data_IF_080393535495
#
_entry.id   IF_080393535495
#
_cell.length_a   1.000
_cell.length_b   1.000
_cell.length_c   1.000
_cell.angle_alpha   90.00
_cell.angle_beta   90.00
_cell.angle_gamma   90.00
#
_symmetry.space_group_name_H-M   'P 1'
#
loop_
_entity.id
_entity.type
_entity.pdbx_description
1 polymer ?
#
# COMPACT_ATOMS: atom_id res chain seq x y z
N UNK A 1 -40.17 -16.75 -35.87
CA UNK A 1 -39.24 -15.53 -36.27
C UNK A 1 -37.60 -15.87 -35.74
N UNK A 2 -36.40 -15.69 -36.18
CA UNK A 2 -35.18 -15.74 -35.78
C UNK A 2 -34.79 -14.31 -35.27
N UNK A 3 -34.68 -14.35 -34.08
CA UNK A 3 -34.27 -13.18 -33.21
C UNK A 3 -33.10 -12.58 -33.67
N UNK A 4 -33.74 -11.19 -34.44
CA UNK A 4 -32.57 -10.12 -35.43
C UNK A 4 -31.42 -9.84 -34.94
N UNK A 5 -30.94 -10.70 -32.98
CA UNK A 5 -29.99 -10.32 -32.48
C UNK A 5 -28.80 -11.19 -32.92
N UNK A 6 -29.21 -12.78 -33.52
CA UNK A 6 -27.88 -13.80 -33.87
C UNK A 6 -27.99 -13.71 -35.47
N UNK A 7 -27.72 -12.80 -35.79
CA UNK A 7 -27.39 -12.33 -37.23
C UNK A 7 -26.33 -11.90 -37.11
N UNK A 8 -25.09 -13.29 -38.13
CA UNK A 8 -23.63 -12.45 -37.97
C UNK A 8 -23.36 -11.22 -39.18
N UNK A 9 -23.68 -10.13 -38.70
CA UNK A 9 -23.57 -8.51 -39.68
C UNK A 9 -22.12 -7.70 -38.88
N UNK A 10 -21.69 -8.11 -37.92
CA UNK A 10 -20.75 -7.13 -37.36
C UNK A 10 -19.71 -7.72 -37.59
N UNK A 11 -18.40 -6.78 -38.35
CA UNK A 11 -17.03 -6.76 -38.70
C UNK A 11 -16.12 -6.69 -37.23
N UNK A 12 -15.19 -7.58 -37.42
CA UNK A 12 -14.13 -7.08 -36.23
C UNK A 12 -13.77 -5.31 -35.79
N UNK A 13 -13.82 -4.85 -36.97
CA UNK A 13 -13.49 -3.46 -36.59
C UNK A 13 -14.57 -2.78 -35.76
N UNK A 14 -15.77 -3.34 -36.24
CA UNK A 14 -16.93 -2.54 -35.44
C UNK A 14 -17.48 -3.14 -33.94
N UNK A 15 -16.80 -4.45 -33.89
CA UNK A 15 -16.84 -4.90 -32.15
C UNK A 15 -15.73 -4.58 -31.52
N UNK A 16 -14.33 -3.89 -31.96
CA UNK A 16 -13.14 -3.42 -31.37
C UNK A 16 -13.74 -2.10 -31.04
N UNK A 17 -14.72 -1.25 -31.77
CA UNK A 17 -15.43 -0.30 -31.10
C UNK A 17 -16.31 -0.21 -30.15
N UNK A 18 -16.90 -1.30 -30.25
CA UNK A 18 -18.19 -1.40 -29.54
C UNK A 18 -17.90 -1.78 -28.14
N UNK A 19 -16.78 -2.82 -27.76
CA UNK A 19 -16.28 -3.46 -26.94
C UNK A 19 -15.10 -2.91 -26.14
N UNK A 20 -14.47 -2.05 -27.27
CA UNK A 20 -12.76 -2.10 -26.62
C UNK A 20 -12.26 -2.55 -26.56
N UNK A 21 -11.97 -3.73 -26.81
CA UNK A 21 -11.13 -5.12 -26.45
C UNK A 21 -10.36 -4.92 -27.76
N UNK A 22 -8.96 -5.30 -27.79
CA UNK A 22 -7.88 -5.16 -28.71
C UNK A 22 -8.42 -6.73 -29.29
N UNK A 23 -8.17 -6.74 -30.91
CA UNK A 23 -8.40 -8.05 -31.85
C UNK A 23 -7.43 -9.21 -30.78
N UNK A 24 -6.71 -9.24 -30.07
CA UNK A 24 -5.44 -10.15 -29.82
C UNK A 24 -6.38 -10.62 -28.26
N UNK A 25 -6.46 -9.82 -27.91
CA UNK A 25 -7.67 -10.29 -26.57
C UNK A 25 -9.13 -11.01 -27.12
N UNK A 26 -9.61 -10.62 -28.55
CA UNK A 26 -10.99 -11.43 -28.48
C UNK A 26 -10.69 -12.92 -29.18
N UNK A 27 -9.23 -13.08 -29.88
CA UNK A 27 -8.86 -14.33 -31.02
C UNK A 27 -8.26 -14.87 -29.27
N UNK A 28 -7.57 -14.36 -28.61
CA UNK A 28 -7.58 -15.37 -27.10
C UNK A 28 -8.78 -15.81 -26.14
N UNK A 29 -9.66 -14.40 -26.21
CA UNK A 29 -11.16 -15.38 -25.33
C UNK A 29 -11.59 -16.16 -25.84
N UNK A 30 -11.84 -16.09 -27.94
CA UNK A 30 -12.30 -17.54 -29.25
C UNK A 30 -11.59 -18.49 -28.29
N UNK A 31 -10.57 -18.74 -28.33
CA UNK A 31 -9.73 -19.73 -28.31
C UNK A 31 -9.78 -20.07 -26.83
N UNK A 32 -9.49 -20.12 -25.90
CA UNK A 32 -9.30 -20.05 -24.45
C UNK A 32 -10.71 -20.81 -23.83
N UNK A 33 -11.87 -19.97 -24.02
CA UNK A 33 -12.88 -19.72 -23.29
C UNK A 33 -14.17 -20.37 -24.41
N UNK A 34 -13.96 -20.36 -25.58
CA UNK A 34 -14.83 -20.59 -26.68
C UNK A 34 -15.78 -19.53 -27.05
N UNK A 35 -15.70 -18.15 -26.10
CA UNK A 35 -16.70 -17.27 -26.48
C UNK A 35 -15.99 -16.07 -26.41
N UNK A 36 -16.56 -15.26 -27.82
CA UNK A 36 -17.42 -15.78 -28.48
C UNK A 36 -17.61 -16.50 -29.13
N UNK A 37 -18.88 -16.83 -30.35
CA UNK A 37 -18.48 -17.86 -31.30
C UNK A 37 -18.69 -17.47 -32.58
N UNK A 38 -18.18 -16.54 -33.18
CA UNK A 38 -18.38 -15.98 -34.82
C UNK A 38 -18.20 -16.87 -35.95
N UNK A 39 -19.33 -16.96 -36.66
CA UNK A 39 -19.83 -17.35 -38.02
C UNK A 39 -18.25 -16.68 -38.24
N UNK A 40 -17.88 -17.70 -39.55
CA UNK A 40 -17.24 -17.22 -40.61
C UNK A 40 -17.39 -16.95 -41.93
N UNK A 41 -17.37 -15.97 -42.95
CA UNK A 41 -17.70 -15.91 -44.32
C UNK A 41 -16.95 -17.31 -45.30
N UNK A 42 -17.45 -17.50 -46.36
CA UNK A 42 -16.78 -17.99 -47.49
C UNK A 42 -15.41 -17.85 -47.55
N UNK A 43 -14.58 -16.63 -47.02
CA UNK A 43 -13.63 -16.49 -47.37
C UNK A 43 -12.84 -16.19 -45.81
N UNK A 44 -13.40 -16.99 -45.25
CA UNK A 44 -12.47 -17.18 -43.72
C UNK A 44 -12.18 -15.99 -43.13
N UNK A 45 -13.39 -14.93 -42.71
CA UNK A 45 -13.37 -13.76 -41.71
C UNK A 45 -14.40 -14.06 -41.20
N UNK A 46 -14.06 -13.62 -40.00
CA UNK A 46 -14.86 -13.96 -38.57
C UNK A 46 -16.23 -12.52 -39.14
N UNK A 47 -17.53 -12.84 -38.84
CA UNK A 47 -18.56 -11.90 -38.66
C UNK A 47 -19.49 -12.40 -37.00
N UNK A 48 -19.36 -11.14 -36.57
CA UNK A 48 -19.88 -11.63 -35.09
C UNK A 48 -21.27 -10.85 -35.08
N UNK A 49 -22.42 -11.71 -34.46
CA UNK A 49 -23.39 -11.19 -34.20
C UNK A 49 -23.92 -10.15 -33.13
N UNK A 50 -25.15 -9.79 -32.87
CA UNK A 50 -25.49 -8.98 -31.93
C UNK A 50 -25.08 -9.53 -30.33
N UNK A 51 -25.88 -10.63 -30.28
CA UNK A 51 -25.70 -11.54 -28.91
C UNK A 51 -23.86 -11.77 -29.01
N UNK A 52 -23.06 -11.63 -29.70
CA UNK A 52 -21.34 -11.65 -29.65
C UNK A 52 -20.93 -10.78 -29.29
N UNK A 53 -21.46 -9.62 -29.37
CA UNK A 53 -21.09 -8.18 -28.71
C UNK A 53 -21.55 -7.94 -27.77
N UNK A 54 -22.86 -8.80 -27.02
CA UNK A 54 -23.34 -8.43 -26.01
C UNK A 54 -22.38 -9.32 -24.61
N UNK A 55 -22.17 -10.71 -25.23
CA UNK A 55 -21.59 -11.30 -24.61
C UNK A 55 -20.41 -10.84 -24.11
N UNK A 56 -19.77 -9.96 -25.31
CA UNK A 56 -18.59 -9.43 -25.07
C UNK A 56 -18.48 -8.20 -23.89
N UNK A 57 -19.54 -7.25 -23.85
CA UNK A 57 -19.91 -6.47 -23.27
C UNK A 57 -20.06 -6.98 -22.09
N UNK A 58 -20.49 -8.16 -21.67
CA UNK A 58 -21.22 -8.17 -20.19
C UNK A 58 -19.87 -9.25 -19.76
N UNK A 59 -18.49 -9.89 -20.19
CA UNK A 59 -17.43 -10.05 -19.53
C UNK A 59 -16.80 -8.90 -19.39
N UNK A 60 -16.94 -8.12 -20.10
CA UNK A 60 -15.76 -6.51 -19.92
C UNK A 60 -16.60 -6.07 -18.75
N UNK A 61 -18.03 -5.89 -18.63
CA UNK A 61 -18.20 -5.27 -17.38
C UNK A 61 -18.01 -6.37 -16.18
N UNK A 62 -18.29 -7.59 -16.07
CA UNK A 62 -17.45 -8.30 -15.30
C UNK A 62 -16.18 -8.42 -14.77
N UNK A 63 -15.42 -8.13 -15.54
CA UNK A 63 -13.73 -7.99 -15.64
C UNK A 63 -13.63 -6.49 -15.26
N UNK A 64 -14.39 -5.60 -15.19
CA UNK A 64 -14.34 -4.41 -14.65
C UNK A 64 -14.81 -4.12 -13.00
N UNK A 65 -15.68 -5.12 -12.64
CA UNK A 65 -16.12 -5.54 -11.67
C UNK A 65 -15.47 -6.20 -10.27
N UNK A 66 -14.37 -6.77 -10.71
CA UNK A 66 -12.75 -8.00 -10.74
C UNK A 66 -13.26 -9.09 -10.78
N UNK A 67 -14.06 -9.59 -11.37
CA UNK A 67 -13.83 -10.73 -11.62
C UNK A 67 -13.17 -11.73 -12.83
N UNK A 68 -12.93 -12.30 -12.43
CA UNK A 68 -11.72 -13.14 -13.99
C UNK A 68 -11.82 -13.99 -14.71
N UNK A 69 -12.00 -13.39 -16.53
CA UNK A 69 -12.40 -14.09 -17.36
C UNK A 69 -12.93 -15.33 -17.56
N UNK A 70 -12.19 -16.16 -16.56
CA UNK A 70 -12.34 -17.69 -16.52
C UNK A 70 -13.44 -18.30 -15.66
N UNK A 71 -13.83 -17.31 -14.33
CA UNK A 71 -15.10 -17.12 -13.52
C UNK A 71 -16.50 -16.41 -14.58
N UNK A 72 -15.77 -15.33 -14.91
CA UNK A 72 -17.00 -14.08 -16.07
C UNK A 72 -17.37 -15.74 -17.07
N UNK A 73 -17.02 -16.31 -17.34
CA UNK A 73 -17.47 -17.51 -18.55
C UNK A 73 -17.97 -18.65 -17.88
N UNK A 74 -17.27 -18.80 -17.04
CA UNK A 74 -18.09 -20.22 -15.92
C UNK A 74 -19.63 -19.12 -15.78
N UNK A 75 -19.64 -18.55 -15.18
CA UNK A 75 -21.08 -17.86 -14.94
C UNK A 75 -21.70 -17.42 -16.26
N UNK A 76 -21.56 -17.08 -17.13
CA UNK A 76 -22.21 -17.52 -18.33
C UNK A 76 -22.75 -18.25 -19.01
N UNK A 77 -22.15 -19.49 -18.88
CA UNK A 77 -22.56 -20.78 -19.17
C UNK A 77 -23.63 -21.43 -18.31
N UNK A 78 -23.53 -20.97 -16.91
CA UNK A 78 -24.35 -21.41 -16.37
C UNK A 78 -25.89 -20.94 -16.31
N UNK A 79 -25.55 -19.66 -16.49
CA UNK A 79 -26.59 -18.73 -17.00
C UNK A 79 -27.80 -19.44 -17.88
N UNK A 80 -26.57 -19.69 -19.20
CA UNK A 80 -26.98 -20.15 -20.36
C UNK A 80 -27.63 -21.57 -19.98
N UNK A 81 -27.31 -22.70 -19.34
CA UNK A 81 -27.91 -23.59 -18.88
C UNK A 81 -28.98 -23.20 -18.30
N UNK A 82 -29.30 -22.67 -17.15
CA UNK A 82 -30.73 -22.04 -16.36
C UNK A 82 -31.99 -21.63 -17.34
N UNK A 83 -31.29 -21.47 -18.96
CA UNK A 83 -32.62 -20.73 -20.17
C UNK A 83 -32.52 -19.33 -19.63
N UNK A 84 -31.50 -18.95 -18.85
CA UNK A 84 -31.86 -17.75 -18.65
C UNK A 84 -30.46 -16.41 -19.56
N UNK A 85 -30.96 -15.75 -20.61
CA UNK A 85 -30.41 -14.92 -21.15
C UNK A 85 -29.29 -14.14 -20.43
N UNK A 86 -27.87 -14.10 -20.27
CA UNK A 86 -27.52 -13.42 -19.27
C UNK A 86 -27.00 -12.05 -19.88
N UNK A 87 -27.35 -11.80 -21.14
CA UNK A 87 -27.09 -10.60 -21.65
C UNK A 87 -28.37 -9.64 -21.65
N UNK A 88 -29.38 -10.22 -21.02
CA UNK A 88 -31.12 -9.88 -20.77
C UNK A 88 -31.29 -9.51 -19.31
N UNK A 89 -30.31 -9.90 -18.48
CA UNK A 89 -30.10 -9.92 -16.71
C UNK A 89 -29.35 -8.80 -16.91
N UNK A 90 -30.18 -7.17 -16.62
CA UNK A 90 -29.31 -6.67 -15.85
C UNK A 90 -28.23 -6.85 -14.81
N UNK A 91 -27.32 -6.69 -14.35
CA UNK A 91 -26.29 -7.38 -13.41
C UNK A 91 -27.37 -7.15 -11.90
N UNK A 92 -27.07 -8.54 -11.59
CA UNK A 92 -28.01 -9.16 -10.34
C UNK A 92 -27.31 -8.43 -9.39
N UNK A 93 -28.33 -7.54 -8.39
CA UNK A 93 -28.10 -7.14 -7.28
C UNK A 93 -27.33 -7.74 -6.26
N UNK A 94 -25.88 -8.32 -6.57
CA UNK A 94 -25.05 -8.70 -5.22
C UNK A 94 -24.07 -7.24 -4.66
N UNK A 95 -23.85 -6.21 -5.63
CA UNK A 95 -23.49 -5.23 -5.29
C UNK A 95 -24.92 -4.25 -4.88
N UNK A 96 -24.41 -3.36 -3.74
CA UNK A 96 -25.31 -2.48 -3.45
C UNK A 96 -26.08 -1.35 -4.71
N UNK A 97 -27.20 -1.90 -4.93
CA UNK A 97 -27.63 -0.75 -5.58
C UNK A 97 -28.76 0.25 -5.25
N UNK A 98 -28.24 1.34 -5.17
CA UNK A 98 -28.58 2.21 -4.79
C UNK A 98 -29.99 2.95 -5.45
N UNK A 99 -31.41 2.86 -4.77
CA UNK A 99 -32.59 3.33 -5.59
C UNK A 99 -32.15 4.29 -6.72
N UNK A 100 -33.28 4.36 -7.20
CA UNK A 100 -33.08 5.71 -8.48
C UNK A 100 -34.19 6.97 -7.72
N UNK A 101 -33.16 7.38 -6.82
CA UNK A 101 -33.13 8.77 -6.83
C UNK A 101 -32.01 8.61 -7.45
N UNK A 102 -32.29 10.48 -8.22
CA UNK A 102 -31.25 11.00 -9.48
C UNK A 102 -30.05 11.20 -8.56
N UNK A 103 -29.18 10.73 -9.17
CA UNK A 103 -27.53 10.78 -8.34
C UNK A 103 -26.71 11.28 -9.30
N UNK A 104 -26.87 13.22 -8.62
CA UNK A 104 -26.07 13.83 -9.93
C UNK A 104 -24.28 12.81 -9.62
N UNK A 105 -23.57 13.10 -10.44
CA UNK A 105 -21.92 13.24 -10.56
C UNK A 105 -21.03 12.54 -9.02
N UNK A 106 -21.32 11.15 -9.14
CA UNK A 106 -20.90 10.78 -8.00
C UNK A 106 -19.53 10.85 -7.15
N UNK A 107 -18.73 11.27 -8.55
CA UNK A 107 -17.11 12.13 -7.78
C UNK A 107 -16.97 13.16 -7.36
N UNK A 108 -17.78 14.03 -7.98
CA UNK A 108 -18.10 15.27 -7.76
C UNK A 108 -18.63 15.27 -6.19
N UNK A 109 -19.82 14.87 -5.61
CA UNK A 109 -20.60 14.94 -4.28
C UNK A 109 -19.51 14.17 -3.34
N UNK A 110 -18.52 12.79 -3.42
CA UNK A 110 -17.51 12.24 -2.63
C UNK A 110 -16.49 13.62 -2.49
N UNK A 111 -15.87 14.02 -3.48
CA UNK A 111 -14.88 14.81 -3.42
C UNK A 111 -15.46 16.05 -2.52
N UNK A 112 -16.26 16.64 -2.59
CA UNK A 112 -17.22 17.60 -1.88
C UNK A 112 -17.11 17.43 -0.38
N UNK A 113 -17.62 15.89 -0.08
CA UNK A 113 -17.70 15.45 1.00
C UNK A 113 -16.16 15.26 1.87
N UNK A 114 -15.41 14.86 0.95
CA UNK A 114 -13.75 14.86 1.13
C UNK A 114 -13.47 16.39 1.72
N UNK A 115 -13.57 17.38 0.67
CA UNK A 115 -13.15 18.61 1.25
C UNK A 115 -13.72 19.06 2.67
N UNK A 116 -15.08 18.60 2.92
CA UNK A 116 -15.71 19.29 4.27
C UNK A 116 -15.69 18.22 5.59
N UNK A 117 -15.17 17.23 5.44
CA UNK A 117 -14.78 16.39 6.54
C UNK A 117 -12.88 16.98 6.71
N UNK A 118 -12.02 17.22 5.97
CA UNK A 118 -11.19 17.95 5.87
C UNK A 118 -11.08 19.17 6.98
N UNK A 119 -12.20 20.34 6.29
CA UNK A 119 -12.41 21.41 7.00
C UNK A 119 -12.60 20.81 8.33
N UNK A 120 -13.93 20.21 9.07
CA UNK A 120 -13.92 20.07 10.12
C UNK A 120 -13.07 19.16 10.61
N UNK A 121 -12.41 18.39 10.51
CA UNK A 121 -11.17 18.02 11.03
C UNK A 121 -10.12 19.01 11.45
N UNK A 122 -9.74 19.67 10.62
CA UNK A 122 -8.95 21.24 11.07
C UNK A 122 -9.36 21.63 11.82
N UNK A 123 -10.40 22.46 12.39
CA UNK A 123 -11.52 22.98 13.10
C UNK A 123 -11.38 22.60 14.48
N UNK A 124 -11.16 21.12 14.67
CA UNK A 124 -11.29 19.96 15.54
C UNK A 124 -13.37 19.91 15.88
N UNK A 125 -13.50 20.02 14.66
CA UNK A 125 -15.41 19.60 14.81
C UNK A 125 -15.62 18.40 14.81
N UNK A 126 -15.61 17.51 16.06
CA UNK A 126 -15.86 16.02 15.62
C UNK A 126 -17.36 15.14 15.67
N UNK A 127 -18.34 16.32 15.83
CA UNK A 127 -19.56 16.32 15.48
C UNK A 127 -19.98 16.62 13.84
N UNK A 128 -19.03 17.24 13.48
CA UNK A 128 -19.15 17.50 11.58
C UNK A 128 -18.34 16.86 11.13
N UNK A 129 -17.07 16.26 11.32
CA UNK A 129 -16.54 15.20 10.91
C UNK A 129 -17.38 13.51 10.79
N UNK A 130 -18.46 13.20 12.27
CA UNK A 130 -18.96 12.30 12.41
C UNK A 130 -19.82 12.15 11.62
N UNK A 131 -20.97 13.55 11.43
CA UNK A 131 -21.93 13.60 10.72
C UNK A 131 -21.51 12.91 9.22
N UNK A 132 -20.67 13.81 8.49
CA UNK A 132 -20.08 13.52 7.50
C UNK A 132 -20.04 12.33 6.96
N UNK A 133 -18.94 11.36 7.84
CA UNK A 133 -18.29 9.62 7.73
C UNK A 133 -19.43 9.33 7.56
N UNK A 134 -20.84 9.52 8.69
CA UNK A 134 -22.01 8.70 8.70
C UNK A 134 -22.88 8.75 7.53
N UNK A 135 -22.63 10.02 7.00
CA UNK A 135 -23.69 10.33 5.36
C UNK A 135 -23.02 9.82 4.10
N UNK A 136 -21.13 9.92 4.63
CA UNK A 136 -20.58 9.22 3.39
C UNK A 136 -21.05 7.19 3.08
N UNK A 137 -20.79 6.86 4.63
CA UNK A 137 -20.76 5.24 4.77
C UNK A 137 -22.58 4.50 4.28
N UNK A 138 -23.92 5.89 4.47
CA UNK A 138 -24.75 5.47 4.01
C UNK A 138 -25.06 5.78 2.82
N UNK A 139 -24.69 6.59 2.05
CA UNK A 139 -24.82 6.93 0.61
C UNK A 139 -23.86 5.67 -0.34
N UNK A 140 -22.59 5.45 0.38
CA UNK A 140 -21.64 5.03 -0.22
C UNK A 140 -20.90 3.36 -0.12
N UNK A 141 -20.62 2.89 -1.14
CA UNK A 141 -19.78 1.62 -0.58
C UNK A 141 -18.68 1.73 0.27
N UNK A 142 -18.32 0.86 1.92
CA UNK A 142 -17.28 1.27 2.18
C UNK A 142 -16.15 1.44 1.76
N UNK A 143 -15.53 0.71 0.44
CA UNK A 143 -14.90 0.35 -0.12
C UNK A 143 -13.98 2.06 -0.82
N UNK A 144 -15.53 2.57 -1.73
CA UNK A 144 -15.40 3.88 -2.40
C UNK A 144 -15.25 5.04 -1.19
N UNK A 145 -15.97 4.81 -0.36
CA UNK A 145 -15.73 5.81 0.80
C UNK A 145 -14.35 5.95 1.35
N UNK A 146 -13.60 4.70 1.42
CA UNK A 146 -12.29 4.89 2.53
C UNK A 146 -11.38 5.30 1.05
N UNK A 147 -11.31 4.66 -0.10
CA UNK A 147 -10.53 5.14 -1.28
C UNK A 147 -10.75 6.81 -1.70
N UNK A 148 -12.04 7.08 -1.62
CA UNK A 148 -12.11 8.20 -2.78
C UNK A 148 -12.17 9.43 -1.26
N UNK A 149 -12.07 9.46 -0.45
CA UNK A 149 -12.77 10.02 0.71
C UNK A 149 -11.66 10.32 2.03
N UNK A 150 -11.91 9.37 2.73
CA UNK A 150 -10.83 8.94 3.84
C UNK A 150 -9.53 8.47 3.38
N UNK A 151 -8.95 8.52 2.57
CA UNK A 151 -7.54 8.40 2.29
C UNK A 151 -7.18 9.54 1.76
N UNK A 152 -7.52 10.07 0.91
CA UNK A 152 -7.02 11.09 -0.12
C UNK A 152 -7.13 12.36 1.06
N UNK A 153 -8.42 12.57 1.92
CA UNK A 153 -8.24 13.64 3.03
C UNK A 153 -6.86 13.15 3.88
N UNK A 154 -7.01 12.14 4.34
CA UNK A 154 -5.88 12.41 5.65
C UNK A 154 -4.56 12.40 4.83
N UNK A 155 -3.67 11.77 3.28
CA UNK A 155 -2.72 12.22 2.82
C UNK A 155 -2.70 13.87 2.41
N UNK A 156 -3.99 14.81 2.15
CA UNK A 156 -4.22 16.25 2.46
C UNK A 156 -3.49 16.66 3.49
N UNK A 157 -4.30 16.23 4.55
CA UNK A 157 -3.65 16.64 6.09
C UNK A 157 -2.12 16.17 6.55
N UNK A 158 -1.64 15.56 6.03
CA UNK A 158 -0.81 14.57 6.22
C UNK A 158 -0.01 15.54 5.75
N UNK A 159 -0.04 16.03 4.14
CA UNK A 159 1.09 16.46 3.64
C UNK A 159 0.77 18.10 3.66
N UNK A 160 -0.21 18.54 4.28
CA UNK A 160 -0.97 19.99 4.69
C UNK A 160 0.05 20.13 6.34
N UNK A 161 0.63 19.02 6.93
CA UNK A 161 1.01 18.95 8.80
C UNK A 161 3.01 18.71 7.98
N UNK A 162 3.04 18.02 6.92
CA UNK A 162 4.11 18.16 6.32
C UNK A 162 4.74 19.69 6.11
N UNK A 163 3.87 20.40 5.26
CA UNK A 163 4.36 21.57 4.74
C UNK A 163 3.74 22.50 5.75
N UNK A 164 3.89 22.39 6.81
CA UNK A 164 3.46 23.57 8.18
C UNK A 164 2.16 24.45 7.90
N UNK A 165 1.15 23.75 6.57
CA UNK A 165 -0.23 24.18 7.08
C UNK A 165 -1.46 24.10 7.96
N UNK A 166 -0.61 22.42 8.35
CA UNK A 166 -1.77 21.51 9.44
C UNK A 166 -0.71 21.58 10.68
N UNK A 167 -0.96 21.54 11.75
CA UNK A 167 -0.65 21.31 13.32
C UNK A 167 -0.67 19.72 13.68
N UNK A 168 0.35 19.14 14.17
CA UNK A 168 0.73 17.81 14.74
C UNK A 168 -0.80 17.31 15.37
N UNK A 169 -1.10 18.13 16.15
CA UNK A 169 -2.64 18.23 16.97
C UNK A 169 -4.00 17.88 15.49
N UNK A 170 -3.94 18.24 14.47
CA UNK A 170 -4.61 18.39 13.58
C UNK A 170 -5.00 16.93 13.06
N UNK A 171 -3.52 16.97 12.71
CA UNK A 171 -3.14 15.46 12.09
C UNK A 171 -3.75 13.95 12.99
N UNK A 172 -3.15 14.43 14.08
CA UNK A 172 -3.76 13.10 15.23
C UNK A 172 -5.01 13.31 15.52
N UNK A 173 -5.61 14.42 15.64
CA UNK A 173 -7.40 14.41 15.81
C UNK A 173 -8.09 13.63 14.35
N UNK A 174 -7.47 13.76 13.12
CA UNK A 174 -8.35 13.63 11.46
C UNK A 174 -7.84 11.68 12.22
N UNK A 175 -6.60 11.54 12.10
CA UNK A 175 -6.27 9.93 12.29
C UNK A 175 -6.66 9.50 12.86
N UNK A 176 -6.95 9.63 14.35
CA UNK A 176 -8.01 9.02 15.04
C UNK A 176 -9.34 8.86 14.97
N UNK A 177 -9.85 9.49 14.57
CA UNK A 177 -11.08 9.97 13.64
C UNK A 177 -11.75 8.66 13.06
N UNK A 178 -10.92 8.53 11.94
CA UNK A 178 -10.60 7.63 10.93
C UNK A 178 -10.23 6.41 10.95
N UNK A 179 -9.38 5.82 11.78
CA UNK A 179 -9.23 4.65 12.61
C UNK A 179 -10.17 4.76 13.81
N UNK A 180 -10.93 5.02 14.56
CA UNK A 180 -11.77 4.62 15.03
C UNK A 180 -13.22 4.16 14.22
N UNK A 181 -13.70 5.03 13.06
CA UNK A 181 -14.57 4.71 12.61
C UNK A 181 -13.83 3.22 11.67
N UNK A 182 -12.69 3.30 11.06
CA UNK A 182 -13.00 2.04 10.81
C UNK A 182 -12.72 0.57 11.35
N UNK A 183 -12.02 0.96 12.58
CA UNK A 183 -12.47 0.09 14.06
C UNK A 183 -13.75 -0.58 14.35
N UNK A 184 -14.61 0.22 14.03
CA UNK A 184 -16.66 0.30 14.09
C UNK A 184 -16.59 -0.48 12.72
N UNK A 185 -16.05 -0.51 12.13
CA UNK A 185 -16.75 -1.37 10.68
C UNK A 185 -16.33 -2.43 10.66
N UNK A 186 -15.05 -2.59 10.62
CA UNK A 186 -14.41 -3.95 11.18
C UNK A 186 -15.03 -4.54 12.14
N UNK A 187 -15.74 -4.23 13.30
CA UNK A 187 -16.28 -5.32 14.09
C UNK A 187 -17.65 -5.13 13.67
N UNK A 188 -18.47 -4.81 12.73
CA UNK A 188 -19.68 -4.86 12.30
C UNK A 188 -19.84 -5.94 10.50
N UNK A 189 -17.79 -6.18 10.59
CA UNK A 189 -18.28 -7.40 9.42
C UNK A 189 -18.77 -8.74 9.87
N UNK A 190 -19.37 -9.37 8.58
CA UNK A 190 -19.45 -10.48 9.42
C UNK A 190 -18.17 -11.45 10.06
N UNK A 191 -18.41 -13.16 9.86
CA UNK A 191 -17.81 -14.05 9.92
C UNK A 191 -17.31 -14.30 8.87
N UNK A 192 -15.60 -14.90 8.77
CA UNK A 192 -15.71 -14.90 7.23
C UNK A 192 -16.47 -16.69 6.54
N UNK A 193 -16.11 -16.06 5.04
CA UNK A 193 -16.98 -17.26 4.67
C UNK A 193 -15.72 -18.15 3.76
N UNK A 194 -15.02 -17.97 3.96
CA UNK A 194 -13.83 -18.51 2.84
C UNK A 194 -12.62 -18.84 3.99
N UNK A 195 -11.65 -20.19 3.62
CA UNK A 195 -11.28 -21.15 4.86
C UNK A 195 -9.24 -20.30 4.49
N UNK A 196 -9.08 -19.59 3.80
CA UNK A 196 -8.31 -18.61 3.47
C UNK A 196 -7.79 -17.26 4.37
N UNK A 197 -7.04 -17.78 5.73
CA UNK A 197 -5.98 -16.95 6.57
C UNK A 197 -5.37 -16.18 6.59
N UNK A 198 -4.97 -14.75 6.69
CA UNK A 198 -4.05 -13.97 6.23
C UNK A 198 -3.65 -13.39 7.90
N UNK A 199 -2.18 -12.74 7.96
CA UNK A 199 -1.95 -11.84 9.40
C UNK A 199 -1.86 -10.63 8.51
N UNK A 200 -2.31 -9.78 9.36
CA UNK A 200 -1.73 -8.18 8.37
C UNK A 200 -1.36 -7.28 10.00
N UNK A 201 -0.06 -6.77 9.78
CA UNK A 201 -0.04 -5.77 10.88
C UNK A 201 1.68 -5.03 10.55
N UNK A 202 1.78 -4.27 10.98
CA UNK A 202 3.26 -3.59 10.91
C UNK A 202 4.60 -4.13 12.01
N UNK A 203 5.66 -4.20 11.50
CA UNK A 203 6.94 -4.64 11.74
C UNK A 203 7.48 -3.86 12.96
N UNK A 204 7.91 -4.01 13.78
CA UNK A 204 8.89 -3.23 14.82
C UNK A 204 8.95 -1.73 14.30
N UNK A 205 8.39 -1.30 15.62
CA UNK A 205 8.19 0.43 15.73
C UNK A 205 7.52 0.74 14.38
N UNK A 206 6.75 0.26 13.75
CA UNK A 206 5.89 1.05 12.95
C UNK A 206 4.05 0.95 13.87
N UNK A 207 4.05 2.48 13.72
CA UNK A 207 3.15 2.50 14.68
C UNK A 207 1.83 2.94 13.36
N UNK A 208 1.97 3.36 12.22
CA UNK A 208 1.41 3.83 10.95
C UNK A 208 0.20 2.33 10.50
N UNK A 209 -0.75 2.67 11.62
CA UNK A 209 -1.78 1.34 11.39
C UNK A 209 -3.02 1.46 10.26
N UNK A 210 -2.96 3.19 9.95
CA UNK A 210 -4.09 2.95 8.81
C UNK A 210 -4.15 2.12 7.53
N UNK A 211 -2.74 2.08 7.10
CA UNK A 211 -3.23 1.49 5.81
C UNK A 211 -3.22 -0.04 6.00
N UNK A 212 -2.87 -0.73 6.96
CA UNK A 212 -3.01 -2.10 7.43
C UNK A 212 -4.25 -2.33 7.80
N UNK A 213 -4.96 -1.39 8.99
CA UNK A 213 -6.62 -1.79 9.18
C UNK A 213 -7.34 -1.66 8.19
N UNK A 214 -7.05 -0.60 7.03
CA UNK A 214 -8.48 -0.60 6.08
C UNK A 214 -8.06 -1.71 4.90
N UNK A 215 -6.86 -2.01 4.64
CA UNK A 215 -7.04 -3.41 4.23
C UNK A 215 -7.20 -4.68 4.46
N UNK A 216 -7.39 -4.41 5.74
CA UNK A 216 -7.92 -5.92 7.14
C UNK A 216 -9.45 -5.47 7.02
N UNK A 217 -10.26 -3.97 6.89
CA UNK A 217 -11.77 -4.10 6.74
C UNK A 217 -12.02 -4.54 5.10
N UNK A 218 -10.98 -4.48 4.20
CA UNK A 218 -11.59 -4.72 2.95
C UNK A 218 -11.30 -6.27 2.22
N UNK A 219 -10.47 -6.72 2.86
CA UNK A 219 -10.03 -8.41 2.58
C UNK A 219 -10.96 -8.99 3.54
N UNK A 220 -11.74 -8.55 4.94
CA UNK A 220 -12.83 -9.55 5.59
C UNK A 220 -13.97 -9.77 4.71
N UNK A 221 -14.14 -8.11 4.11
CA UNK A 221 -15.81 -7.59 3.55
C UNK A 221 -15.58 -8.70 2.16
N UNK A 222 -14.34 -9.15 1.58
CA UNK A 222 -14.19 -10.13 0.88
C UNK A 222 -14.67 -12.07 0.90
N UNK A 223 -15.14 -11.83 2.77
CA UNK A 223 -15.17 -13.27 3.23
C UNK A 223 -13.48 -13.74 3.46
N UNK A 224 -12.73 -12.78 3.33
CA UNK A 224 -11.60 -13.62 4.18
C UNK A 224 -11.15 -13.70 5.32
N UNK A 225 -10.36 -14.72 6.41
CA UNK A 225 -10.24 -14.64 7.28
C UNK A 225 -8.82 -14.29 7.44
N UNK A 226 -9.07 -12.99 8.60
CA UNK A 226 -7.69 -11.83 8.61
C UNK A 226 -7.54 -11.89 10.47
N UNK A 227 -6.36 -12.18 10.48
CA UNK A 227 -5.84 -11.58 11.66
C UNK A 227 -5.10 -10.28 11.64
N UNK A 228 -5.70 -9.35 12.46
CA UNK A 228 -5.13 -7.84 12.59
C UNK A 228 -4.31 -8.02 13.52
N UNK A 229 -2.69 -7.76 13.38
CA UNK A 229 -1.87 -7.74 15.12
C UNK A 229 -1.78 -6.13 15.36
N UNK A 230 -2.04 -5.14 14.28
CA UNK A 230 -2.29 -4.00 15.00
C UNK A 230 -0.59 -3.33 14.56
N UNK A 231 0.07 -2.37 15.08
CA UNK A 231 1.04 -1.42 15.21
C UNK A 231 2.03 -2.56 15.91
N UNK A 232 3.31 -2.00 15.53
CA UNK A 232 4.69 -2.63 16.16
C UNK A 232 4.91 -3.93 16.83
N UNK A 233 4.43 -5.10 15.72
CA UNK A 233 4.42 -6.43 16.16
C UNK A 233 5.98 -6.84 16.52
N UNK A 234 6.34 -6.89 17.42
CA UNK A 234 7.88 -7.50 18.06
C UNK A 234 7.81 -8.90 17.01
N UNK A 235 9.73 -8.85 16.91
CA UNK A 235 9.83 -9.57 16.05
C UNK A 235 10.30 -11.33 16.82
N UNK A 236 9.94 -10.72 18.18
CA UNK A 236 10.53 -12.24 18.85
C UNK A 236 9.13 -12.80 19.10
N UNK A 237 9.05 -14.32 18.52
CA UNK A 237 8.11 -15.39 18.95
C UNK A 237 7.32 -14.78 17.63
N UNK A 238 7.48 -13.82 16.66
CA UNK A 238 6.68 -14.13 15.17
C UNK A 238 6.73 -15.62 14.49
N UNK A 239 7.66 -16.40 14.78
CA UNK A 239 7.46 -17.94 13.96
C UNK A 239 6.43 -18.53 15.18
N UNK A 240 6.34 -18.16 16.46
CA UNK A 240 5.23 -18.98 17.02
C UNK A 240 4.10 -18.65 16.86
N UNK A 241 4.15 -17.46 16.54
CA UNK A 241 2.24 -16.84 16.05
C UNK A 241 2.05 -17.31 14.69
N UNK A 242 3.26 -17.96 13.89
CA UNK A 242 2.60 -18.24 12.43
C UNK A 242 2.72 -19.69 12.66
N UNK A 243 3.46 -20.29 12.88
CA UNK A 243 3.31 -21.63 13.48
C UNK A 243 1.53 -21.91 13.92
N UNK A 244 1.40 -20.86 14.98
CA UNK A 244 0.04 -21.52 15.63
C UNK A 244 -1.41 -20.79 14.73
N UNK A 245 -1.13 -19.72 14.31
CA UNK A 245 -2.17 -19.23 13.57
C UNK A 245 -2.63 -19.65 11.90
N UNK A 246 -1.01 -20.53 11.20
CA UNK A 246 -0.76 -21.20 9.92
C UNK A 246 -1.36 -20.66 8.99
N UNK A 247 -1.07 -19.02 8.76
CA UNK A 247 -1.38 -18.13 7.73
C UNK A 247 -1.02 -18.54 6.35
N UNK A 248 -2.04 -18.68 5.38
CA UNK A 248 -1.57 -18.51 3.81
C UNK A 248 -0.90 -17.60 3.44
N UNK A 249 -0.99 -16.44 3.53
CA UNK A 249 -0.47 -14.88 3.82
C UNK A 249 -0.16 -14.38 4.74
N UNK A 250 0.89 -13.52 4.89
CA UNK A 250 1.34 -12.33 5.97
C UNK A 250 1.64 -11.43 5.31
N UNK A 251 0.71 -10.17 5.08
CA UNK A 251 1.03 -8.95 5.03
C UNK A 251 1.30 -7.78 6.13
N UNK A 252 2.58 -7.25 5.49
CA UNK A 252 3.41 -5.95 6.32
C UNK A 252 3.52 -4.95 5.84
N UNK A 253 2.86 -4.07 6.59
CA UNK A 253 3.13 -2.63 5.84
C UNK A 253 4.12 -1.95 6.89
N UNK A 254 5.18 -0.92 6.13
CA UNK A 254 6.44 -0.24 6.63
C UNK A 254 6.44 1.51 5.81
N UNK A 255 6.32 2.28 6.84
CA UNK A 255 6.45 3.86 6.47
C UNK A 255 7.97 4.44 5.94
N UNK A 256 8.92 3.51 7.00
CA UNK A 256 10.27 4.68 7.20
C UNK A 256 11.02 3.14 6.92
N UNK A 257 12.34 3.65 6.43
CA UNK A 257 13.52 3.45 6.34
C UNK A 257 14.00 1.67 6.92
N UNK A 258 13.78 2.57 8.63
CA UNK A 258 14.07 1.53 9.84
C UNK A 258 13.24 0.09 9.68
N UNK A 259 11.75 0.53 9.43
CA UNK A 259 10.82 -0.57 9.65
C UNK A 259 10.76 -1.05 8.33
N UNK A 260 11.48 -0.90 7.15
CA UNK A 260 11.35 -1.56 6.42
C UNK A 260 12.79 -2.49 6.49
N UNK A 261 13.57 -2.27 7.59
CA UNK A 261 14.79 -3.40 8.04
C UNK A 261 14.32 -4.27 8.50
N UNK A 262 13.20 -3.58 9.66
CA UNK A 262 12.41 -4.73 10.44
C UNK A 262 11.31 -5.65 10.01
N UNK A 263 11.21 -4.92 9.07
CA UNK A 263 9.85 -5.95 7.99
C UNK A 263 10.74 -6.97 7.21
N UNK A 264 11.94 -6.57 7.14
CA UNK A 264 12.92 -7.70 5.82
C UNK A 264 13.29 -8.96 6.66
N UNK A 265 13.40 -8.74 8.30
CA UNK A 265 13.68 -9.61 9.15
C UNK A 265 12.86 -10.25 9.39
N UNK A 266 11.21 -10.24 9.68
CA UNK A 266 10.11 -10.69 9.96
C UNK A 266 9.38 -11.79 7.99
N UNK A 267 10.28 -10.99 6.69
CA UNK A 267 9.75 -11.80 5.76
C UNK A 267 10.57 -12.84 5.46
N UNK A 268 12.35 -13.04 5.71
CA UNK A 268 12.91 -13.75 6.33
C UNK A 268 12.64 -15.06 6.80
N UNK A 269 12.07 -14.70 8.14
CA UNK A 269 11.40 -15.31 8.90
C UNK A 269 10.05 -16.48 8.39
N UNK A 270 9.02 -15.73 7.67
CA UNK A 270 8.18 -16.32 7.36
C UNK A 270 8.37 -17.05 6.15
N UNK A 271 9.59 -16.70 5.02
CA UNK A 271 9.83 -17.48 4.03
C UNK A 271 11.13 -18.99 4.62
N UNK A 272 11.69 -18.80 6.15
CA UNK A 272 11.72 -20.13 6.45
C UNK A 272 10.65 -21.02 6.95
N UNK A 273 9.99 -20.57 7.32
CA UNK A 273 8.57 -21.20 7.78
C UNK A 273 7.53 -21.09 6.88
N UNK A 274 8.03 -21.03 5.43
CA UNK A 274 7.36 -21.82 3.97
C UNK A 274 6.10 -21.21 3.71
N UNK A 275 6.14 -19.69 4.45
CA UNK A 275 4.77 -18.56 4.35
C UNK A 275 5.02 -17.66 3.51
N UNK A 276 4.26 -17.44 2.49
CA UNK A 276 3.85 -16.24 1.75
C UNK A 276 3.51 -14.62 2.44
N UNK A 277 4.80 -14.11 1.93
CA UNK A 277 5.33 -12.84 2.57
C UNK A 277 4.90 -11.58 1.29
N UNK A 278 4.40 -10.77 1.78
CA UNK A 278 3.54 -9.61 0.70
C UNK A 278 3.41 -8.13 1.74
N UNK A 279 3.98 -7.44 1.10
CA UNK A 279 4.96 -5.93 1.99
C UNK A 279 3.87 -4.53 0.96
N UNK A 280 4.04 -3.58 1.58
CA UNK A 280 3.55 -2.22 1.16
C UNK A 280 3.64 -0.93 2.38
N UNK A 281 3.58 0.49 1.51
CA UNK A 281 3.73 1.19 2.63
C UNK A 281 4.46 2.15 1.62
N UNK A 282 4.44 3.55 2.40
CA UNK A 282 4.88 4.73 1.57
C UNK A 282 6.14 4.59 0.99
N UNK A 283 7.35 4.14 2.30
CA UNK A 283 9.00 3.76 1.74
C UNK A 283 8.98 3.13 0.73
N UNK A 284 8.42 2.20 0.36
CA UNK A 284 8.43 1.47 -0.94
C UNK A 284 8.10 1.99 -1.91
N UNK A 285 7.11 3.27 -2.28
CA UNK A 285 6.56 4.32 -3.10
C UNK A 285 8.03 5.39 -3.39
N UNK A 286 8.50 5.96 -2.41
CA UNK A 286 9.21 6.71 -1.96
C UNK A 286 11.07 6.13 -2.73
N UNK A 287 11.29 4.90 -2.06
CA UNK A 287 12.47 4.41 -2.58
C UNK A 287 12.32 2.80 -3.12
N UNK A 288 11.99 2.99 -4.49
CA UNK A 288 12.04 1.87 -5.27
C UNK A 288 12.49 0.42 -4.93
N UNK A 289 14.27 1.46 -5.29
CA UNK A 289 15.12 -0.36 -4.75
C UNK A 289 14.78 -0.94 -3.94
N UNK A 290 14.34 -0.11 -2.70
CA UNK A 290 13.85 -1.15 -1.21
C UNK A 290 13.18 -2.48 -1.89
N UNK A 291 12.07 -2.48 -3.17
CA UNK A 291 11.32 -3.68 -2.75
C UNK A 291 12.15 -4.78 -3.43
N UNK A 292 13.70 -4.61 -4.09
CA UNK A 292 14.16 -5.92 -4.24
C UNK A 292 15.05 -6.17 -3.06
N UNK A 293 15.08 -5.75 -1.92
CA UNK A 293 15.71 -6.12 -0.58
C UNK A 293 14.65 -6.83 0.24
N UNK A 294 13.43 -7.09 -0.13
CA UNK A 294 12.14 -7.44 0.89
C UNK A 294 12.21 -8.64 0.18
N UNK A 295 12.18 -10.30 1.15
CA UNK A 295 11.85 -11.22 0.86
C UNK A 295 10.08 -11.65 0.55
N UNK A 296 9.57 -11.29 -0.38
CA UNK A 296 8.26 -11.26 -0.67
C UNK A 296 7.91 -10.81 -2.19
N UNK A 297 6.18 -9.89 -2.13
CA UNK A 297 5.55 -9.80 -2.74
C UNK A 297 4.83 -8.08 -2.51
N UNK A 298 5.37 -7.01 -3.59
CA UNK A 298 5.15 -5.45 -3.49
C UNK A 298 3.35 -5.86 -3.98
N UNK A 299 2.48 -4.73 -2.68
CA UNK A 299 1.72 -4.89 -2.70
C UNK A 299 0.96 -3.74 -3.72
N UNK A 300 1.68 -2.85 -4.55
CA UNK A 300 1.40 -2.12 -5.37
C UNK A 300 1.63 -0.79 -4.82
N UNK A 301 1.46 0.56 -5.33
CA UNK A 301 1.99 1.66 -4.81
C UNK A 301 0.43 2.04 -4.16
N UNK A 302 -0.58 2.27 -4.60
CA UNK A 302 -1.86 2.23 -3.80
C UNK A 302 -2.80 1.09 -3.62
N UNK A 303 -3.31 1.29 -2.51
CA UNK A 303 -4.37 0.72 -1.37
C UNK A 303 -5.21 0.05 -2.01
N UNK A 304 -5.55 0.62 -3.26
CA UNK A 304 -6.49 0.05 -3.97
C UNK A 304 -6.58 -1.07 -4.73
N UNK A 305 -5.47 -1.20 -4.87
CA UNK A 305 -4.55 -2.53 -5.85
C UNK A 305 -4.41 -3.42 -5.41
N UNK A 306 -3.72 -3.35 -3.43
CA UNK A 306 -3.61 -4.48 -2.68
C UNK A 306 -4.39 -5.60 -2.81
N UNK A 307 -6.03 -5.66 -2.27
CA UNK A 307 -6.84 -6.53 -2.68
C UNK A 307 -7.00 -7.36 -3.44
N UNK A 308 -6.42 -6.82 -4.93
CA UNK A 308 -6.60 -8.02 -6.34
C UNK A 308 -4.96 -8.73 -6.20
N UNK A 309 -3.93 -7.84 -5.68
CA UNK A 309 -2.14 -9.01 -5.31
C UNK A 309 -2.77 -9.53 -4.62
N UNK A 310 -3.50 -9.68 -3.96
CA UNK A 310 -3.65 -10.65 -2.45
C UNK A 310 -4.52 -11.38 -3.12
N UNK A 311 -5.68 -11.35 -3.80
CA UNK A 311 -6.37 -12.65 -4.59
C UNK A 311 -5.54 -13.40 -5.31
N UNK A 312 -4.42 -12.83 -6.59
CA UNK A 312 -3.95 -13.19 -6.80
C UNK A 312 -2.78 -13.87 -6.61
N UNK A 313 -2.51 -14.13 -5.50
CA UNK A 313 -1.23 -14.91 -4.57
C UNK A 313 -1.86 -16.02 -4.16
N UNK A 314 -3.08 -15.76 -3.44
CA UNK A 314 -3.67 -16.79 -3.11
C UNK A 314 -4.01 -17.87 -3.82
N UNK A 315 -4.28 -17.19 -5.20
CA UNK A 315 -5.15 -18.41 -6.26
C UNK A 315 -4.58 -18.30 -7.39
N UNK A 316 -3.74 -17.82 -7.85
CA UNK A 316 -3.48 -17.79 -9.33
C UNK A 316 -1.89 -18.36 -9.27
N UNK A 317 -1.44 -19.16 -8.00
CA UNK A 317 0.19 -19.23 -7.60
C UNK A 317 0.82 -18.17 -7.12
N UNK A 318 1.16 -18.07 -6.50
CA UNK A 318 2.63 -16.75 -6.05
C UNK A 318 3.43 -17.63 -6.98
N UNK A 319 4.30 -16.15 -7.17
CA UNK A 319 5.65 -16.38 -8.17
C UNK A 319 6.52 -16.69 -7.47
N UNK A 320 8.29 -17.19 -7.83
CA UNK A 320 8.69 -17.72 -6.44
C UNK A 320 9.04 -16.43 -5.61
N UNK A 321 9.34 -16.41 -4.66
CA UNK A 321 9.99 -15.29 -3.60
C UNK A 321 11.28 -14.95 -4.49
N UNK A 322 11.31 -13.28 -4.45
CA UNK A 322 12.62 -12.52 -4.82
C UNK A 322 13.74 -13.47 -4.11
N UNK A 323 14.72 -13.85 -4.57
CA UNK A 323 15.68 -14.10 -4.24
C UNK A 323 16.90 -13.18 -4.01
N UNK A 324 16.79 -12.85 -3.04
CA UNK A 324 17.40 -11.57 -2.04
C UNK A 324 19.01 -11.91 -1.87
N UNK A 325 19.95 -11.50 -2.57
CA UNK A 325 21.44 -11.67 -2.38
C UNK A 325 21.47 -11.33 -0.86
N UNK A 326 22.23 -11.88 0.10
CA UNK A 326 23.01 -11.52 1.07
C UNK A 326 23.82 -10.53 1.16
N UNK A 327 23.81 -9.40 2.36
CA UNK A 327 24.55 -8.32 2.39
C UNK A 327 25.77 -8.50 1.72
N UNK A 328 26.63 -7.58 1.72
CA UNK A 328 28.09 -8.02 1.05
C UNK A 328 29.21 -7.74 2.25
N UNK A 329 29.52 -8.45 2.66
CA UNK A 329 30.95 -8.45 3.99
C UNK A 329 31.14 -7.14 4.44
N UNK A 330 31.20 -6.28 3.47
CA UNK A 330 31.77 -4.22 4.18
C UNK A 330 30.24 -4.41 4.77
N UNK A 331 29.17 -4.73 4.12
CA UNK A 331 27.93 -3.88 5.03
C UNK A 331 28.18 -4.48 5.92
N UNK A 332 27.95 -6.10 6.57
CA UNK A 332 28.09 -7.20 7.33
C UNK A 332 29.18 -6.05 8.97
N UNK A 333 29.97 -5.75 8.04
CA UNK A 333 31.32 -5.77 9.13
C UNK A 333 30.98 -4.09 9.66
N UNK A 334 30.76 -3.49 8.91
CA UNK A 334 30.35 -2.15 9.42
C UNK A 334 28.24 -2.05 9.67
N UNK A 335 27.68 -2.50 9.87
CA UNK A 335 26.69 -3.13 10.89
C UNK A 335 27.13 -3.52 12.00
N UNK A 336 27.90 -4.72 12.59
CA UNK A 336 28.41 -5.11 13.45
C UNK A 336 28.63 -3.95 14.28
N UNK A 337 29.89 -3.55 13.73
CA UNK A 337 30.64 -2.46 14.12
C UNK A 337 30.00 -1.05 14.59
N UNK A 338 29.25 -0.77 13.75
CA UNK A 338 28.57 0.33 14.49
C UNK A 338 28.13 0.37 15.35
N UNK A 339 26.99 -1.37 15.11
CA UNK A 339 26.01 -1.44 16.30
C UNK A 339 26.72 -1.24 17.53
N UNK A 340 27.80 -2.15 18.02
CA UNK A 340 28.67 -2.34 19.26
C UNK A 340 28.97 -0.71 19.48
N UNK A 341 29.62 0.57 18.91
CA UNK A 341 29.86 1.39 19.20
C UNK A 341 28.99 2.55 19.11
N UNK A 342 27.83 2.26 18.95
CA UNK A 342 26.68 3.77 19.18
C UNK A 342 26.18 4.16 19.64
N UNK A 343 26.02 3.16 21.13
CA UNK A 343 25.97 4.37 22.21
C UNK A 343 27.34 5.14 22.33
N UNK A 344 28.08 4.93 22.67
CA UNK A 344 29.58 5.53 23.01
C UNK A 344 29.57 6.88 21.27
N UNK A 345 28.95 6.76 20.56
CA UNK A 345 28.94 7.95 19.44
C UNK A 345 27.94 8.83 20.08
N UNK A 346 26.76 8.23 20.10
CA UNK A 346 25.64 8.80 20.47
C UNK A 346 26.03 9.95 21.84
N UNK A 347 26.40 9.24 22.41
CA UNK A 347 26.95 9.94 23.92
C UNK A 347 28.18 10.88 23.08
N UNK A 348 29.12 10.97 22.48
CA UNK A 348 30.26 11.99 22.25
C UNK A 348 29.28 13.01 21.43
N UNK A 349 28.69 12.35 20.79
CA UNK A 349 27.37 13.76 19.72
C UNK A 349 27.00 14.86 20.50
N UNK A 350 26.30 14.15 21.43
CA UNK A 350 25.73 15.00 22.45
C UNK A 350 26.30 15.88 23.44
N UNK A 351 27.83 15.42 23.98
CA UNK A 351 28.40 15.88 24.21
C UNK A 351 29.55 17.18 23.22
N UNK A 352 29.33 16.85 22.28
CA UNK A 352 29.98 17.70 21.14
C UNK A 352 29.12 18.76 20.90
N UNK A 353 27.82 18.43 21.00
CA UNK A 353 26.44 19.71 20.66
C UNK A 353 26.21 20.45 22.27
N UNK A 354 26.44 20.12 23.29
CA UNK A 354 26.19 20.67 24.82
C UNK A 354 26.07 22.25 24.75
N UNK A 355 26.91 22.87 24.20
CA UNK A 355 26.85 24.24 23.61
C UNK A 355 26.15 25.35 22.71
N UNK A 356 25.73 24.25 21.49
CA UNK A 356 24.48 24.20 20.98
C UNK A 356 23.01 24.84 21.83
N UNK A 357 22.68 25.72 21.47
CA UNK A 357 21.11 26.04 22.11
C UNK A 357 20.22 25.21 21.63
N UNK A 358 20.39 24.00 21.14
CA UNK A 358 19.37 22.79 21.36
C UNK A 358 19.05 21.76 22.50
N UNK A 359 18.10 21.79 22.34
CA UNK A 359 17.39 20.97 24.02
C UNK A 359 18.14 19.41 24.04
N UNK A 360 18.08 18.78 25.25
CA UNK A 360 18.40 17.49 25.40
C UNK A 360 17.40 16.29 24.76
N UNK A 361 16.11 16.63 25.27
CA UNK A 361 14.95 15.85 24.19
C UNK A 361 14.90 15.87 22.91
N UNK A 362 15.40 17.08 21.60
CA UNK A 362 15.52 17.12 20.61
C UNK A 362 17.11 16.60 20.00
N UNK A 363 18.21 16.43 20.78
CA UNK A 363 18.93 15.42 20.88
C UNK A 363 19.36 14.17 20.65
N UNK A 364 18.14 13.68 21.46
CA UNK A 364 17.88 12.38 22.16
C UNK A 364 16.97 11.55 20.92
N UNK A 365 15.91 12.61 20.36
CA UNK A 365 15.15 12.69 19.02
C UNK A 365 16.33 11.60 18.34
N UNK A 366 16.86 13.33 17.65
CA UNK A 366 17.28 12.80 16.52
C UNK A 366 18.33 11.55 16.76
N UNK A 367 19.07 11.40 17.60
CA UNK A 367 20.29 10.28 17.73
C UNK A 367 19.65 8.87 17.75
N UNK A 368 18.35 9.03 18.21
CA UNK A 368 17.46 7.74 18.02
C UNK A 368 16.86 7.48 16.19
N UNK A 369 16.50 8.63 16.07
CA UNK A 369 16.16 8.19 14.66
C UNK A 369 17.73 8.28 13.37
N UNK A 370 18.73 8.65 13.80
CA UNK A 370 19.79 8.99 12.52
C UNK A 370 20.77 7.63 13.24
N UNK A 371 20.60 7.02 13.98
CA UNK A 371 21.28 6.07 14.19
C UNK A 371 20.45 5.08 13.76
N UNK A 372 18.92 4.70 14.07
CA UNK A 372 18.32 3.43 13.30
C UNK A 372 18.23 3.38 11.87
N UNK A 373 18.27 4.85 11.37
CA UNK A 373 18.81 4.88 9.91
C UNK A 373 19.45 4.64 9.57
N UNK A 374 20.78 4.55 10.26
CA UNK A 374 22.17 4.09 9.48
C UNK A 374 22.31 2.63 10.00
N UNK A 375 21.94 1.85 10.97
CA UNK A 375 21.46 0.71 11.00
C UNK A 375 20.85 0.15 9.90
N UNK A 376 19.58 0.36 9.40
CA UNK A 376 18.58 0.04 8.42
C UNK A 376 19.08 -0.04 7.06
N UNK A 377 19.75 0.91 6.62
CA UNK A 377 20.59 0.82 5.04
C UNK A 377 22.01 0.03 5.29
N UNK A 378 22.47 0.11 6.57
CA UNK A 378 23.53 -1.13 6.75
C UNK A 378 22.65 -2.49 6.31
N UNK A 379 21.49 -2.44 7.26
CA UNK A 379 21.20 -3.90 7.44
C UNK A 379 20.38 -3.94 5.56
N UNK A 380 19.94 -3.05 5.05
CA UNK A 380 19.56 -3.40 3.61
C UNK A 380 20.58 -3.67 2.18
N UNK A 381 21.92 -3.00 2.84
CA UNK A 381 22.97 -3.47 2.05
C UNK A 381 23.07 -1.65 1.31
N UNK A 382 22.71 -0.94 1.88
CA UNK A 382 22.60 0.24 1.17
C UNK A 382 22.65 1.54 1.26
N UNK A 383 23.85 2.08 1.24
CA UNK A 383 24.23 3.42 2.77
C UNK A 383 23.20 4.78 1.99
N UNK A 384 22.91 4.52 0.72
CA UNK A 384 22.05 5.49 -0.16
C UNK A 384 21.03 5.70 0.14
N UNK A 385 20.21 4.79 0.76
CA UNK A 385 18.49 4.85 1.31
C UNK A 385 18.59 5.84 2.44
N UNK A 386 19.52 5.93 3.31
CA UNK A 386 19.63 7.31 4.03
C UNK A 386 19.24 9.01 3.17
N UNK A 387 19.30 8.98 2.34
CA UNK A 387 19.44 10.10 2.03
C UNK A 387 18.28 10.59 1.46
N UNK A 388 17.16 10.10 1.61
CA UNK A 388 15.31 10.63 1.45
C UNK A 388 15.51 10.92 3.15
N UNK A 389 15.74 10.14 4.15
CA UNK A 389 15.43 10.32 5.44
C UNK A 389 15.85 11.89 5.58
N UNK A 390 17.27 12.25 5.27
CA UNK A 390 17.94 13.52 5.26
C UNK A 390 17.17 14.66 4.56
N UNK A 391 16.98 14.29 3.47
CA UNK A 391 15.96 15.35 2.76
C UNK A 391 14.76 15.55 3.42
N UNK A 392 14.19 14.69 4.05
CA UNK A 392 12.80 14.70 4.51
C UNK A 392 12.69 15.53 5.91
N UNK A 393 14.14 15.26 6.93
CA UNK A 393 14.37 16.32 8.13
C UNK A 393 14.70 17.25 7.49
N UNK A 394 15.34 17.85 6.80
CA UNK A 394 15.93 19.29 6.34
C UNK A 394 14.57 20.51 6.23
N UNK A 395 13.45 19.52 5.18
CA UNK A 395 12.10 19.93 4.81
C UNK A 395 11.62 20.49 5.98
N UNK A 396 11.35 19.53 7.17
CA UNK A 396 10.76 19.24 8.52
C UNK A 396 11.10 20.23 9.38
N UNK A 397 12.59 20.40 8.96
CA UNK A 397 13.01 22.00 9.94
C UNK A 397 13.01 23.17 9.41
N UNK A 398 12.46 23.21 7.73
CA UNK A 398 12.46 24.48 7.60
C UNK A 398 11.06 24.94 7.69
N UNK A 399 10.34 23.97 7.59
CA UNK A 399 8.66 24.29 7.14
C UNK A 399 7.90 24.30 8.72
N UNK A 400 8.84 23.94 9.38
CA UNK A 400 8.39 24.12 10.86
C UNK A 400 9.29 25.32 11.83
N UNK A 401 9.82 25.60 10.98
CA UNK A 401 10.72 27.23 11.10
C UNK A 401 12.04 26.96 12.48
N UNK A 402 12.80 26.05 12.42
CA UNK A 402 13.59 25.46 12.85
C UNK A 402 15.00 26.01 12.32
N UNK A 403 16.22 26.55 13.22
CA UNK A 403 17.30 26.76 12.04
C UNK A 403 17.54 26.32 11.15
N UNK A 404 17.84 26.59 10.08
CA UNK A 404 18.43 25.56 8.87
C UNK A 404 19.53 25.20 9.33
N UNK A 405 20.72 25.98 10.05
CA UNK A 405 21.85 25.20 10.21
C UNK A 405 21.84 24.21 10.94
N UNK A 406 20.77 23.67 11.93
CA UNK A 406 20.57 23.39 12.85
C UNK A 406 21.13 21.66 12.40
N UNK A 407 20.32 21.22 11.31
CA UNK A 407 20.90 19.54 10.63
C UNK A 407 22.68 19.62 10.34
N UNK A 408 23.02 20.45 9.48
CA UNK A 408 24.41 20.41 9.35
C UNK A 408 25.34 20.84 10.72
N UNK A 409 25.01 21.41 11.70
CA UNK A 409 25.93 21.14 13.04
C UNK A 409 25.62 19.66 13.63
N UNK A 410 24.30 18.91 13.54
CA UNK A 410 24.15 17.61 14.12
C UNK A 410 25.21 17.33 13.45
N UNK A 411 24.94 16.69 11.88
CA UNK A 411 25.74 15.95 11.11
C UNK A 411 27.08 15.94 11.37
N UNK A 412 27.75 17.72 11.10
CA UNK A 412 29.19 17.75 11.60
C UNK A 412 29.46 17.27 12.84
N UNK A 413 29.04 17.27 14.16
CA UNK A 413 29.04 16.22 15.48
C UNK A 413 28.93 14.72 15.28
N UNK A 414 27.99 14.26 14.60
CA UNK A 414 28.08 13.14 14.28
C UNK A 414 28.76 12.30 13.34
N UNK A 415 29.35 12.82 12.34
CA UNK A 415 30.53 13.06 11.53
C UNK A 415 32.15 12.67 12.42
N UNK A 416 32.04 14.02 13.40
CA UNK A 416 33.44 13.57 14.69
C UNK A 416 33.72 12.97 15.24
N UNK A 417 32.29 12.37 15.77
CA UNK A 417 32.23 11.48 17.23
C UNK A 417 32.29 10.02 16.05
N UNK A 418 32.24 9.99 14.98
CA UNK A 418 32.22 8.97 13.86
C UNK A 418 33.48 8.48 13.90
N UNK A 419 34.50 9.74 13.08
CA UNK A 419 35.79 9.39 13.08
C UNK A 419 36.30 8.96 14.10
N UNK A 420 36.04 9.52 14.85
CA UNK A 420 36.43 9.55 16.54
C UNK A 420 36.67 7.79 17.20
N UNK A 421 35.34 7.02 16.73
CA UNK A 421 35.00 6.30 17.24
C UNK A 421 35.41 4.56 16.26
N UNK A 422 35.15 4.80 15.29
CA UNK A 422 35.02 3.81 14.41
C UNK A 422 36.30 3.55 13.47
N UNK A 423 36.89 2.66 13.20
CA UNK A 423 37.81 1.83 12.67
C UNK A 423 37.46 1.91 10.88
N UNK A 424 38.36 1.24 9.79
CA UNK A 424 38.32 0.88 8.85
C UNK A 424 36.95 0.27 8.52
N UNK A 425 36.45 -0.93 9.34
CA UNK A 425 35.18 -1.28 9.28
C UNK A 425 33.80 -0.05 9.35
N UNK A 426 34.15 0.93 9.94
CA UNK A 426 32.89 1.91 9.76
C UNK A 426 32.78 3.01 8.53
N UNK A 427 34.36 2.55 8.18
CA UNK A 427 34.26 3.80 6.50
C UNK A 427 33.24 4.17 5.34
N UNK A 428 32.13 3.30 5.23
CA UNK A 428 30.52 3.24 5.00
C UNK A 428 29.66 4.45 5.13
N UNK A 429 30.03 4.25 6.46
CA UNK A 429 28.91 5.12 7.47
C UNK A 429 30.02 6.57 7.35
N UNK A 430 31.35 6.69 7.62
CA UNK A 430 31.74 7.99 7.85
C UNK A 430 31.92 8.32 6.29
N UNK A 431 31.95 7.99 5.31
CA UNK A 431 31.96 7.97 3.76
C UNK A 431 30.46 9.17 3.93
N UNK A 432 29.80 8.09 4.00
CA UNK A 432 28.11 8.99 3.81
C UNK A 432 27.61 10.19 4.54
N UNK A 433 28.20 9.72 5.88
CA UNK A 433 28.25 11.60 7.04
C UNK A 433 28.59 12.51 6.29
N UNK A 434 30.05 12.08 5.65
CA UNK A 434 31.12 13.06 5.17
C UNK A 434 30.53 13.65 3.82
N UNK A 435 29.85 13.22 2.82
CA UNK A 435 28.83 13.52 2.02
C UNK A 435 27.77 14.52 2.41
N UNK A 436 27.22 13.75 3.41
CA UNK A 436 25.96 14.86 3.90
C UNK A 436 26.54 16.18 4.68
N UNK A 437 27.87 15.96 5.15
CA UNK A 437 28.32 17.20 5.65
C UNK A 437 28.78 18.03 4.42
N UNK A 438 29.56 17.66 3.33
CA UNK A 438 29.72 18.16 2.25
C UNK A 438 28.83 18.72 1.48
N UNK A 439 27.68 18.61 1.71
CA UNK A 439 26.09 19.09 0.66
C UNK A 439 25.60 19.88 1.35
N UNK A 440 26.45 20.26 2.74
CA UNK A 440 25.13 20.76 3.80
C UNK A 440 24.38 22.68 3.06
N UNK A 441 25.30 22.82 2.38
CA UNK A 441 24.65 24.36 1.39
C UNK A 441 23.92 24.31 0.16
N UNK A 442 23.30 22.89 0.03
CA UNK A 442 22.44 22.43 -0.64
C UNK A 442 21.42 21.48 0.15
N UNK A 443 21.18 22.03 1.39
CA UNK A 443 20.04 21.60 2.60
C UNK A 443 19.96 22.64 3.46
N UNK A 444 19.83 24.05 3.24
CA UNK A 444 19.30 25.61 3.72
C UNK A 444 18.96 26.20 2.17
#
# INVERSE_FOLDING_TARGET
MPSANNEPTYNLKAVVRETALKPDTLRVWERRYGLPQPKRTAGGHRLYSRQDINILKWLVARQQEGLSISRAVKLWRQLEAEGKSPAAEKPYPGAFVARPGAVPATGQALEQLCAAWIEACVKFDEQAAERILTQAFALYPAELTCTRLLMPALAEIGQGWYDGKYTVQQEHFASALAIRRLEALLVATPAPTRPERLIIGCPPDEEHTLGPLLLSLLLRRQGLDVIYLGANVPLEHFAGTVLTTRPQLIVLSAQRLPTAASLQQMARLAVQQNVLLAFGGRIFNELPALRRRIPGHFLGNNLNEAPRVVEHLLFAGAPEPTDIPPISEPYRQALEHYSALQTSIDAAVRKNLRQASISEQQLSVAGYNVSRTIIAALTLGDVKFMGSEVEWASKLLVNHQLPPDLLCRYFEAYLQAAQEKLDQRGALVITWLGQVVANCDELE
#
